data_IF_690952050762
#
_entry.id   IF_690952050762
#
_cell.length_a   1.000
_cell.length_b   1.000
_cell.length_c   1.000
_cell.angle_alpha   90.00
_cell.angle_beta   90.00
_cell.angle_gamma   90.00
#
_symmetry.space_group_name_H-M   'P 1'
#
loop_
_entity.id
_entity.type
_entity.pdbx_description
1 polymer ?
#
# COMPACT_ATOMS: atom_id res chain seq x y z
N UNK A 1 14.86 -5.94 -34.84
CA UNK A 1 15.07 -6.88 -33.69
C UNK A 1 13.73 -6.79 -32.51
N UNK A 2 12.58 -7.62 -32.83
CA UNK A 2 11.41 -7.45 -32.28
C UNK A 2 11.82 -7.74 -30.78
N UNK A 3 11.62 -7.31 -29.51
CA UNK A 3 11.68 -7.66 -28.21
C UNK A 3 10.11 -8.30 -27.79
N UNK A 4 10.18 -9.71 -28.20
CA UNK A 4 9.11 -10.14 -27.11
C UNK A 4 8.98 -9.86 -25.87
N UNK A 5 7.90 -9.07 -25.26
CA UNK A 5 7.25 -8.31 -24.23
C UNK A 5 6.33 -9.97 -23.80
N UNK A 6 6.54 -10.41 -22.85
CA UNK A 6 6.12 -11.31 -22.02
C UNK A 6 4.92 -10.76 -20.68
N UNK A 7 3.76 -11.21 -21.52
CA UNK A 7 2.14 -10.86 -20.86
C UNK A 7 2.39 -11.19 -19.14
N UNK A 8 2.11 -10.82 -18.33
CA UNK A 8 1.72 -10.84 -16.87
C UNK A 8 0.18 -10.42 -16.82
N UNK A 9 -0.92 -11.33 -16.87
CA UNK A 9 -2.03 -11.60 -17.05
C UNK A 9 -2.89 -12.17 -15.15
N UNK A 10 -3.25 -10.64 -14.47
CA UNK A 10 -4.09 -10.37 -13.44
C UNK A 10 -5.50 -11.20 -13.98
N UNK A 11 -5.84 -11.73 -13.38
CA UNK A 11 -7.30 -12.94 -14.02
C UNK A 11 -7.89 -11.51 -14.96
N UNK A 12 -8.22 -12.35 -16.27
CA UNK A 12 -8.51 -11.69 -17.27
C UNK A 12 -9.02 -9.76 -18.03
N UNK A 13 -7.07 -9.54 -17.54
CA UNK A 13 -6.70 -8.07 -18.04
C UNK A 13 -5.42 -8.27 -17.85
N UNK A 14 -4.59 -8.56 -19.10
CA UNK A 14 -3.12 -8.01 -19.43
C UNK A 14 -2.82 -6.63 -18.52
N UNK A 15 -2.11 -6.64 -17.84
CA UNK A 15 -1.72 -5.40 -16.65
C UNK A 15 -0.25 -5.10 -18.06
N UNK A 16 -0.45 -4.54 -18.87
CA UNK A 16 1.24 -4.32 -19.32
C UNK A 16 1.70 -3.17 -19.21
N UNK A 17 2.54 -3.01 -18.04
CA UNK A 17 3.78 -1.47 -17.78
C UNK A 17 4.73 -1.89 -18.76
N UNK A 18 4.58 -1.09 -19.88
CA UNK A 18 5.72 -1.23 -20.96
C UNK A 18 6.68 0.14 -20.10
N UNK A 19 6.22 1.10 -19.78
CA UNK A 19 7.35 1.77 -18.66
C UNK A 19 6.49 3.05 -18.06
N UNK A 20 6.69 3.33 -16.69
CA UNK A 20 5.95 4.13 -16.30
C UNK A 20 6.38 5.98 -16.72
N UNK A 21 5.98 6.97 -16.42
CA UNK A 21 6.44 7.89 -16.93
C UNK A 21 7.56 8.93 -16.76
N UNK A 22 7.89 10.03 -17.19
CA UNK A 22 9.57 9.94 -16.98
C UNK A 22 9.03 10.95 -15.55
N UNK A 23 9.01 10.26 -14.42
CA UNK A 23 9.39 11.12 -13.18
C UNK A 23 10.46 10.87 -12.77
N UNK A 24 10.89 11.45 -11.61
CA UNK A 24 12.15 11.47 -10.97
C UNK A 24 11.83 10.15 -10.03
N UNK A 25 12.94 9.95 -9.07
CA UNK A 25 13.08 8.59 -8.59
C UNK A 25 11.98 8.56 -7.26
N UNK A 26 12.41 9.71 -6.57
CA UNK A 26 11.39 10.39 -5.59
C UNK A 26 9.65 9.88 -6.14
N UNK A 27 9.26 10.50 -7.06
CA UNK A 27 8.10 10.36 -7.49
C UNK A 27 7.65 9.24 -7.92
N UNK A 28 8.46 8.48 -8.51
CA UNK A 28 8.28 7.06 -8.11
C UNK A 28 7.64 6.16 -7.03
N UNK A 29 8.83 6.48 -6.28
CA UNK A 29 8.55 6.24 -5.12
C UNK A 29 7.49 6.17 -4.06
N UNK A 30 7.06 7.50 -3.93
CA UNK A 30 6.03 8.33 -3.44
C UNK A 30 4.88 7.30 -4.20
N UNK A 31 4.74 7.25 -5.48
CA UNK A 31 3.60 6.78 -6.27
C UNK A 31 3.20 5.22 -5.61
N UNK A 32 4.51 4.85 -5.71
CA UNK A 32 4.53 2.98 -5.42
C UNK A 32 3.60 2.91 -3.84
N UNK A 33 4.14 4.18 -2.99
CA UNK A 33 3.62 4.18 -2.00
C UNK A 33 1.87 4.16 -1.85
N UNK A 34 1.85 5.70 -2.44
CA UNK A 34 0.43 5.49 -2.49
C UNK A 34 -0.59 4.59 -3.13
N UNK A 35 -0.18 3.90 -4.15
CA UNK A 35 -1.03 2.66 -4.90
C UNK A 35 -1.00 1.79 -3.70
N UNK A 36 -0.09 1.31 -2.94
CA UNK A 36 0.24 0.53 -1.94
C UNK A 36 -0.34 0.42 -1.30
N UNK A 37 -1.05 1.64 -0.86
CA UNK A 37 -2.01 2.49 0.37
C UNK A 37 -3.28 2.13 0.05
N UNK A 38 -3.59 2.46 -1.14
CA UNK A 38 -4.56 2.78 -1.83
C UNK A 38 -5.45 1.35 -2.11
N UNK A 39 -4.78 0.37 -2.40
CA UNK A 39 -5.15 -1.02 -2.48
C UNK A 39 -5.63 -1.57 -1.19
N UNK A 40 -4.97 -1.07 -0.32
CA UNK A 40 -4.77 -1.44 1.67
C UNK A 40 -6.19 -0.26 1.85
N UNK A 41 -6.51 0.71 1.69
CA UNK A 41 -7.47 1.55 1.46
C UNK A 41 -9.35 0.88 1.31
N UNK A 42 -8.76 0.32 -0.20
CA UNK A 42 -10.02 -0.54 -0.76
C UNK A 42 -10.26 -1.77 -0.24
N UNK A 43 -9.42 -2.42 0.46
CA UNK A 43 -9.93 -3.48 1.07
C UNK A 43 -10.47 -3.41 2.34
N UNK A 44 -10.52 -2.19 3.54
CA UNK A 44 -10.52 -2.35 3.98
C UNK A 44 -12.27 -1.79 3.98
N UNK A 45 -11.87 -0.61 2.83
CA UNK A 45 -13.49 0.07 2.73
C UNK A 45 -14.91 0.13 1.65
N UNK A 46 -14.34 -0.98 0.77
CA UNK A 46 -14.97 -1.82 -0.70
C UNK A 46 -15.12 -3.28 -0.10
N UNK A 47 -13.97 -3.61 -0.11
CA UNK A 47 -14.01 -5.48 0.69
C UNK A 47 -14.53 -5.54 1.88
N UNK A 48 -14.48 -4.19 3.13
CA UNK A 48 -14.80 -3.89 4.61
C UNK A 48 -13.91 -5.35 5.37
N UNK A 49 -12.93 -5.72 4.87
CA UNK A 49 -12.42 -6.67 5.61
C UNK A 49 -12.65 -6.66 7.08
N UNK A 50 -12.49 -5.75 7.70
CA UNK A 50 -12.91 -5.31 9.05
C UNK A 50 -14.29 -6.01 9.45
N UNK A 51 -15.02 -6.46 8.93
CA UNK A 51 -16.54 -6.41 8.83
C UNK A 51 -16.86 -8.08 8.49
N UNK A 52 -16.17 -8.58 7.56
CA UNK A 52 -16.26 -9.63 7.11
C UNK A 52 -15.35 -10.68 7.85
N UNK A 53 -14.50 -10.19 8.77
CA UNK A 53 -13.35 -11.33 9.12
C UNK A 53 -13.42 -11.24 10.45
N UNK A 54 -13.34 -12.99 11.05
CA UNK A 54 -13.31 -12.86 12.61
C UNK A 54 -12.20 -12.01 13.04
N UNK A 55 -11.54 -11.33 13.18
CA UNK A 55 -10.39 -10.53 14.07
C UNK A 55 -10.66 -10.88 15.36
N UNK A 56 -11.48 -11.48 16.12
CA UNK A 56 -11.21 -11.86 17.64
C UNK A 56 -10.99 -13.59 17.68
N UNK A 57 -10.31 -14.49 16.90
CA UNK A 57 -10.94 -15.42 16.47
C UNK A 57 -9.64 -16.17 17.76
N UNK A 58 -8.07 -15.26 17.41
CA UNK A 58 -6.94 -15.62 18.06
C UNK A 58 -6.51 -14.53 18.25
N UNK A 59 -5.25 -14.56 18.93
CA UNK A 59 -4.35 -13.63 19.40
C UNK A 59 -3.70 -13.03 18.19
N UNK A 60 -3.44 -13.96 17.53
CA UNK A 60 -2.49 -13.07 15.91
C UNK A 60 -3.47 -12.49 15.37
N UNK A 61 -5.05 -12.41 15.27
CA UNK A 61 -5.63 -11.91 14.76
C UNK A 61 -6.07 -10.63 15.41
N UNK A 62 -6.10 -10.66 16.21
CA UNK A 62 -6.46 -9.29 17.11
C UNK A 62 -5.36 -8.52 17.19
N UNK A 63 -3.74 -8.89 16.96
CA UNK A 63 -2.71 -7.66 17.16
C UNK A 63 -2.69 -7.77 15.54
N UNK A 64 -2.77 -8.41 14.68
CA UNK A 64 -3.39 -7.93 13.16
C UNK A 64 -4.13 -6.60 13.11
N UNK A 65 -5.50 -6.79 13.45
CA UNK A 65 -6.14 -5.64 14.11
C UNK A 65 -5.69 -4.45 14.21
N UNK A 66 -5.08 -4.53 15.29
CA UNK A 66 -4.19 -3.50 15.53
C UNK A 66 -3.83 -2.84 14.72
N UNK A 67 -2.92 -3.25 14.11
CA UNK A 67 -1.56 -3.19 13.04
C UNK A 67 -2.77 -2.38 11.43
N UNK A 68 -3.86 -2.94 11.32
CA UNK A 68 -4.48 -2.57 10.46
C UNK A 68 -5.10 -0.87 10.75
N UNK A 69 -5.83 -1.03 11.83
CA UNK A 69 -6.27 0.06 12.49
C UNK A 69 -5.34 1.12 12.96
N UNK A 70 -3.78 0.94 12.94
CA UNK A 70 -2.62 1.58 12.96
C UNK A 70 -1.93 2.59 11.67
N UNK A 71 -1.74 1.29 10.32
CA UNK A 71 -2.28 1.23 9.45
C UNK A 71 -3.04 2.37 8.65
N UNK A 72 -4.01 2.08 8.96
CA UNK A 72 -5.28 2.84 8.13
C UNK A 72 -4.67 4.44 8.76
N UNK A 73 -4.98 4.64 10.26
CA UNK A 73 -4.65 5.72 10.72
C UNK A 73 -3.25 6.50 10.27
N UNK A 74 -2.53 6.19 10.31
CA UNK A 74 -0.83 6.81 9.85
C UNK A 74 -0.98 6.99 8.22
N UNK A 75 -1.76 6.39 7.62
CA UNK A 75 -2.06 6.59 5.80
C UNK A 75 -3.03 8.12 5.95
N UNK A 76 -4.17 8.03 6.43
CA UNK A 76 -4.74 9.21 6.67
C UNK A 76 -3.70 10.13 6.77
N UNK A 77 -3.13 10.58 7.74
CA UNK A 77 -2.47 11.64 8.04
C UNK A 77 -1.23 11.77 7.07
N UNK A 78 -0.65 10.84 6.63
CA UNK A 78 0.50 11.26 5.99
C UNK A 78 -0.02 11.34 4.40
N UNK A 79 -0.83 10.62 3.95
CA UNK A 79 -1.60 11.44 2.81
C UNK A 79 -1.97 13.12 2.99
N UNK A 80 -2.89 13.37 3.97
CA UNK A 80 -2.78 14.63 4.29
C UNK A 80 -1.87 15.55 4.39
N UNK A 81 -0.97 15.13 4.98
CA UNK A 81 0.59 16.02 4.86
C UNK A 81 0.85 16.26 3.92
N UNK A 82 0.97 15.46 2.45
CA UNK A 82 1.36 14.98 1.08
C UNK A 82 0.74 16.30 0.25
N UNK A 83 -0.45 16.05 0.25
CA UNK A 83 -1.81 17.04 0.53
C UNK A 83 -1.24 18.21 0.07
N UNK A 84 -0.82 18.99 1.97
CA UNK A 84 -0.59 20.24 2.36
C UNK A 84 0.82 20.52 1.37
N UNK A 85 1.84 19.56 1.40
CA UNK A 85 3.39 20.01 0.66
C UNK A 85 3.75 20.09 1.67
N UNK A 86 3.37 19.05 3.05
CA UNK A 86 4.44 19.47 4.31
C UNK A 86 5.50 18.32 4.46
N UNK A 87 5.53 17.52 2.90
CA UNK A 87 6.45 16.36 3.75
C UNK A 87 8.09 16.73 2.79
N UNK A 88 9.28 16.45 3.82
CA UNK A 88 10.34 16.98 3.25
C UNK A 88 11.06 15.32 2.66
N UNK A 89 11.07 15.07 1.31
CA UNK A 89 11.77 13.89 0.93
C UNK A 89 12.52 14.68 0.84
N UNK A 90 13.83 14.94 1.77
CA UNK A 90 15.02 14.89 1.78
C UNK A 90 15.40 14.75 3.04
N UNK A 91 14.23 14.54 4.34
CA UNK A 91 14.79 14.05 5.71
C UNK A 91 14.60 12.49 5.74
N UNK A 92 15.90 11.43 6.58
CA UNK A 92 15.92 10.41 6.41
C UNK A 92 14.65 10.19 7.31
N UNK A 93 13.84 10.93 7.99
CA UNK A 93 13.12 10.31 8.86
C UNK A 93 11.61 9.53 8.14
N UNK A 94 11.22 10.92 6.97
CA UNK A 94 10.39 10.64 6.77
C UNK A 94 10.52 9.06 5.54
N UNK A 95 11.62 8.92 4.96
CA UNK A 95 12.05 7.52 4.43
C UNK A 95 12.13 6.14 5.46
N UNK A 96 12.22 6.21 6.57
CA UNK A 96 11.89 5.36 7.74
C UNK A 96 10.96 5.01 8.24
N UNK A 97 10.01 6.21 8.35
CA UNK A 97 8.87 5.79 8.43
C UNK A 97 7.60 5.20 7.53
N UNK A 98 7.95 5.67 6.05
CA UNK A 98 7.56 5.08 4.92
C UNK A 98 7.85 3.66 4.81
N UNK A 99 9.31 3.57 4.96
CA UNK A 99 9.45 2.16 4.65
C UNK A 99 9.09 1.23 6.12
N UNK A 100 8.75 1.79 7.35
CA UNK A 100 8.33 0.68 8.61
C UNK A 100 6.78 0.39 7.84
N UNK A 101 6.07 1.42 7.74
CA UNK A 101 5.02 1.09 7.52
C UNK A 101 4.43 0.32 6.23
N UNK A 102 5.21 0.65 5.04
CA UNK A 102 5.23 -0.24 4.00
C UNK A 102 5.47 -1.68 4.49
N UNK A 103 6.71 -1.77 5.08
CA UNK A 103 6.67 -3.02 5.68
C UNK A 103 5.67 -3.86 6.26
N UNK A 104 5.17 -3.17 7.13
CA UNK A 104 3.90 -3.25 8.50
C UNK A 104 3.05 -3.88 7.37
N UNK A 105 2.56 -2.92 6.29
CA UNK A 105 1.58 -3.89 5.28
C UNK A 105 1.39 -4.91 4.34
N UNK A 106 3.12 -5.02 4.42
CA UNK A 106 3.55 -6.33 3.21
C UNK A 106 3.42 -7.61 4.47
N UNK A 107 3.58 -7.37 5.63
CA UNK A 107 3.63 -8.32 6.72
C UNK A 107 1.67 -8.73 6.89
N UNK A 108 1.10 -7.54 7.01
CA UNK A 108 -0.50 -7.79 7.29
C UNK A 108 -1.30 -8.37 5.87
N UNK A 109 -0.60 -8.01 4.52
CA UNK A 109 -1.46 -8.16 3.60
C UNK A 109 -1.97 -9.90 3.42
N UNK A 110 -1.37 -10.89 3.82
CA UNK A 110 -1.93 -11.80 3.96
C UNK A 110 -2.93 -12.63 4.49
N UNK A 111 -3.79 -11.43 5.40
CA UNK A 111 -4.91 -11.35 6.40
C UNK A 111 -5.97 -11.08 6.00
N UNK A 112 -5.46 -10.33 4.80
CA UNK A 112 -6.73 -9.31 3.99
C UNK A 112 -7.10 -9.70 3.09
N UNK A 113 -7.37 -11.16 2.77
CA UNK A 113 -7.62 -11.80 1.19
C UNK A 113 -8.53 -12.70 2.50
N UNK A 114 -9.74 -11.79 1.46
CA UNK A 114 -11.39 -12.62 1.43
C UNK A 114 -11.63 -13.63 0.86
#
# INVERSE_FOLDING_TARGET
>A
METKKRKLTFSNNPVQIESLPKYSWIERDTLLLHIAFQIFMDALEKDKVLEVIDWNCNDEYRTVRKYIIQLRNWWLERKDKDRLKEIDYSDEKQYEEDSTYLHMLMLIRKYLVV
#
